data_IF_491170422185
#
_entry.id   IF_491170422185
#
_cell.length_a   1.000
_cell.length_b   1.000
_cell.length_c   1.000
_cell.angle_alpha   90.00
_cell.angle_beta   90.00
_cell.angle_gamma   90.00
#
_symmetry.space_group_name_H-M   'P 1'
#
loop_
_entity.id
_entity.type
_entity.pdbx_description
1 polymer ?
#
# COMPACT_ATOMS: atom_id res chain seq x y z
N UNK A 1 -9.77 -4.03 24.35
CA UNK A 1 -9.97 -5.24 24.44
C UNK A 1 -8.95 -6.18 24.59
N UNK A 2 -8.94 -7.59 25.45
CA UNK A 2 -7.96 -8.32 26.19
C UNK A 2 -6.73 -8.05 25.69
N UNK A 3 -5.19 -7.35 26.34
CA UNK A 3 -4.33 -8.15 25.93
C UNK A 3 -3.83 -9.11 26.25
N UNK A 4 -3.72 -10.15 26.03
CA UNK A 4 -2.59 -11.45 25.63
C UNK A 4 -1.65 -10.86 24.98
N UNK A 5 -0.82 -11.05 25.88
CA UNK A 5 0.80 -10.63 25.96
C UNK A 5 1.17 -11.10 24.65
N UNK A 6 1.05 -10.17 23.75
CA UNK A 6 2.03 -9.94 22.48
C UNK A 6 3.46 -10.39 22.70
N UNK A 7 4.13 -11.17 22.19
CA UNK A 7 5.47 -11.66 22.57
C UNK A 7 6.41 -10.17 21.85
N UNK A 8 7.11 -9.46 22.24
CA UNK A 8 8.47 -8.63 21.92
C UNK A 8 8.57 -9.12 20.47
N UNK A 9 7.92 -9.16 19.67
CA UNK A 9 8.75 -9.37 18.30
C UNK A 9 7.03 -10.05 16.95
N UNK A 10 6.41 -9.71 17.52
CA UNK A 10 5.12 -10.55 16.37
C UNK A 10 4.98 -9.09 15.59
N UNK A 11 4.79 -9.91 14.56
CA UNK A 11 4.09 -8.46 13.40
C UNK A 11 2.89 -9.03 13.28
N UNK A 12 1.75 -8.31 13.27
CA UNK A 12 0.33 -8.65 13.03
C UNK A 12 0.10 -7.90 11.94
N UNK A 13 -0.33 -8.85 11.23
CA UNK A 13 -0.90 -8.24 9.31
C UNK A 13 -2.54 -8.42 9.39
N UNK A 14 -3.10 -7.85 9.10
CA UNK A 14 -4.80 -7.79 8.97
C UNK A 14 -5.28 -7.58 8.09
N UNK A 15 -5.77 -8.98 7.12
CA UNK A 15 -6.23 -8.87 5.30
C UNK A 15 -7.30 -8.70 5.76
N UNK A 16 -7.95 -7.60 4.47
CA UNK A 16 -8.70 -6.29 5.07
C UNK A 16 -9.70 -7.24 2.86
N UNK A 17 -10.73 -7.18 3.10
CA UNK A 17 -11.71 -7.25 1.89
C UNK A 17 -13.16 -6.39 1.57
N UNK A 18 -13.21 -5.73 0.71
CA UNK A 18 -14.13 -5.10 0.29
C UNK A 18 -15.32 -5.63 -0.47
N UNK A 19 -16.51 -5.61 -0.22
CA UNK A 19 -17.31 -6.51 -0.94
C UNK A 19 -17.94 -5.59 -2.02
N UNK A 20 -18.22 -6.04 -3.30
CA UNK A 20 -18.99 -5.30 -4.51
C UNK A 20 -20.03 -4.16 -4.08
N UNK A 21 -19.65 -2.94 -4.34
CA UNK A 21 -20.99 -1.99 -4.19
C UNK A 21 -21.97 -2.97 -5.87
N UNK A 22 -23.29 -3.10 -5.34
CA UNK A 22 -24.22 -3.39 -6.63
C UNK A 22 -24.29 -2.31 -7.25
N UNK A 23 -24.37 -2.61 -8.79
CA UNK A 23 -24.49 -1.70 -9.75
C UNK A 23 -26.10 -1.63 -9.65
N UNK A 24 -26.59 -0.42 -8.74
CA UNK A 24 -27.99 -0.01 -9.06
C UNK A 24 -29.10 -0.31 -7.85
N UNK A 25 -28.45 -0.91 -7.06
CA UNK A 25 -29.33 -1.35 -5.50
C UNK A 25 -29.35 0.31 -4.72
N UNK A 26 -30.10 0.55 -4.16
CA UNK A 26 -30.46 1.33 -2.70
C UNK A 26 -29.98 1.12 -2.03
N UNK A 27 -28.56 0.94 -1.31
CA UNK A 27 -28.19 0.38 -0.02
C UNK A 27 -29.20 1.32 1.10
N UNK A 28 -30.13 0.42 1.75
CA UNK A 28 -31.04 0.65 2.98
C UNK A 28 -30.12 -0.61 3.46
N UNK A 29 -28.78 -0.12 4.16
CA UNK A 29 -28.24 -0.44 5.27
C UNK A 29 -28.05 0.93 6.17
N UNK A 30 -28.78 0.64 7.13
CA UNK A 30 -28.63 1.52 8.62
C UNK A 30 -27.72 1.46 9.46
N UNK A 31 -26.48 2.03 8.61
CA UNK A 31 -25.38 2.58 9.31
C UNK A 31 -25.57 4.42 9.70
N UNK A 32 -25.97 4.44 10.94
CA UNK A 32 -25.53 5.69 11.52
C UNK A 32 -25.00 6.73 10.40
N UNK A 33 -25.38 7.32 9.75
CA UNK A 33 -24.84 8.56 8.47
C UNK A 33 -24.75 9.32 9.74
N UNK A 34 -23.46 9.54 10.43
CA UNK A 34 -23.29 10.98 11.05
C UNK A 34 -23.12 11.89 10.59
N UNK A 35 -24.23 12.56 10.69
CA UNK A 35 -24.57 13.96 9.96
C UNK A 35 -23.63 14.93 9.14
N UNK A 36 -23.26 14.51 7.88
CA UNK A 36 -22.25 15.32 7.14
C UNK A 36 -23.23 16.89 6.84
N UNK A 37 -23.40 17.48 7.06
CA UNK A 37 -24.54 18.40 6.26
C UNK A 37 -23.28 20.23 6.80
N UNK A 38 -22.13 19.64 7.31
CA UNK A 38 -20.81 21.08 7.12
C UNK A 38 -20.04 20.92 6.05
N UNK A 39 -19.78 19.02 5.35
CA UNK A 39 -18.44 18.62 4.65
C UNK A 39 -18.58 18.55 3.43
N UNK A 40 -19.83 18.83 3.21
CA UNK A 40 -20.34 18.64 1.70
C UNK A 40 -19.14 19.14 0.28
N UNK A 41 -18.72 20.42 0.84
CA UNK A 41 -17.84 21.24 -0.27
C UNK A 41 -16.33 20.43 -0.69
N UNK A 42 -15.65 20.15 0.81
CA UNK A 42 -14.37 19.54 1.01
C UNK A 42 -14.36 17.80 0.27
N UNK A 43 -15.77 16.96 0.46
CA UNK A 43 -15.92 15.85 -0.07
C UNK A 43 -15.64 15.99 -1.76
N UNK A 44 -16.96 17.19 -1.86
CA UNK A 44 -17.55 17.33 -3.68
C UNK A 44 -15.48 17.74 -4.02
N UNK A 45 -14.85 18.09 -3.82
CA UNK A 45 -13.21 19.07 -4.20
C UNK A 45 -12.68 17.70 -4.46
N UNK A 46 -12.46 16.93 -3.08
CA UNK A 46 -11.73 15.78 -2.90
C UNK A 46 -12.42 14.47 -4.41
N UNK A 47 -13.28 15.00 -4.51
CA UNK A 47 -14.16 13.60 -5.66
C UNK A 47 -13.83 14.14 -7.04
N UNK A 48 -13.71 15.82 -7.11
CA UNK A 48 -13.02 16.37 -8.38
C UNK A 48 -11.89 16.01 -8.55
N UNK A 49 -10.94 16.16 -7.21
CA UNK A 49 -9.42 15.72 -7.76
C UNK A 49 -9.42 14.20 -7.43
N UNK A 50 -10.17 13.29 -7.25
CA UNK A 50 -9.71 11.87 -7.48
C UNK A 50 -10.06 11.33 -9.06
N UNK A 51 -10.52 12.13 -9.39
CA UNK A 51 -11.23 12.11 -11.12
C UNK A 51 -9.57 12.23 -11.73
N UNK A 52 -8.77 13.02 -11.38
CA UNK A 52 -7.25 13.43 -12.09
C UNK A 52 -6.49 12.41 -11.44
N UNK A 53 -6.75 11.30 -10.61
CA UNK A 53 -5.42 10.31 -10.61
C UNK A 53 -5.33 9.56 -12.07
N UNK A 54 -3.80 9.66 -12.05
CA UNK A 54 -3.06 9.18 -12.95
C UNK A 54 -1.82 8.50 -12.93
N UNK A 55 -1.34 8.04 -13.53
CA UNK A 55 0.36 7.60 -13.51
C UNK A 55 1.40 7.95 -13.04
N UNK A 56 1.99 7.42 -11.90
CA UNK A 56 3.57 8.47 -11.88
C UNK A 56 4.18 8.76 -12.61
N UNK A 57 4.41 9.95 -13.11
CA UNK A 57 5.63 10.10 -13.55
C UNK A 57 6.60 9.78 -13.47
N UNK A 58 7.65 9.44 -14.58
CA UNK A 58 9.08 8.88 -14.54
C UNK A 58 9.96 10.00 -13.79
N UNK A 59 9.92 11.20 -14.15
CA UNK A 59 10.33 12.15 -13.00
C UNK A 59 10.13 12.29 -11.69
N UNK A 60 9.07 11.62 -11.23
CA UNK A 60 8.66 11.04 -9.88
C UNK A 60 8.84 10.32 -8.99
N UNK A 61 8.96 9.04 -9.73
CA UNK A 61 9.07 7.57 -9.43
C UNK A 61 10.44 7.68 -7.98
N UNK A 62 11.46 8.58 -8.14
CA UNK A 62 12.73 8.39 -7.02
C UNK A 62 11.83 9.11 -5.96
N UNK A 63 10.63 10.35 -6.29
CA UNK A 63 10.31 10.79 -4.61
C UNK A 63 8.98 9.99 -3.89
N UNK A 64 8.46 9.24 -5.31
CA UNK A 64 7.03 8.19 -4.73
C UNK A 64 8.11 7.00 -3.82
N UNK A 65 9.05 7.12 -3.92
CA UNK A 65 9.81 5.83 -3.44
C UNK A 65 10.38 6.49 -2.05
N UNK A 66 10.33 7.44 -1.89
CA UNK A 66 11.37 8.29 -0.76
C UNK A 66 9.98 8.38 0.41
N UNK A 67 8.96 8.91 -0.76
CA UNK A 67 7.12 9.26 0.44
C UNK A 67 7.08 7.54 0.54
N UNK A 68 7.43 6.31 0.27
CA UNK A 68 6.76 5.03 0.70
C UNK A 68 7.47 4.90 1.79
N UNK A 69 8.99 5.05 1.31
CA UNK A 69 9.93 4.28 2.57
C UNK A 69 9.79 5.33 3.89
N UNK A 70 9.22 6.91 4.02
CA UNK A 70 8.96 7.73 4.97
C UNK A 70 8.45 6.80 5.72
N UNK A 71 6.63 6.95 5.22
CA UNK A 71 5.76 6.17 5.78
C UNK A 71 6.07 4.96 6.31
N UNK A 72 6.65 4.19 5.91
CA UNK A 72 6.12 2.62 5.76
C UNK A 72 7.93 2.14 6.26
N UNK A 73 8.83 3.17 7.04
CA UNK A 73 10.42 2.55 7.78
C UNK A 73 9.71 2.62 9.49
N UNK A 74 9.27 2.69 9.98
CA UNK A 74 8.86 2.72 10.98
C UNK A 74 7.78 1.27 11.25
N UNK A 75 7.37 0.66 10.37
CA UNK A 75 6.10 -0.35 10.49
C UNK A 75 6.90 -1.71 10.58
N UNK A 76 5.87 -2.35 11.80
CA UNK A 76 6.87 -3.58 11.74
C UNK A 76 7.48 -4.48 11.13
N UNK A 77 7.04 -5.00 10.24
CA UNK A 77 7.65 -5.89 9.30
C UNK A 77 9.05 -5.46 8.15
N UNK A 78 8.95 -4.17 8.14
CA UNK A 78 10.23 -3.53 7.86
C UNK A 78 10.98 -3.13 8.53
N UNK A 79 10.63 -3.04 10.01
CA UNK A 79 12.02 -2.82 11.13
C UNK A 79 12.53 -4.07 11.43
N UNK A 80 11.43 -5.19 11.21
CA UNK A 80 12.05 -6.74 10.79
C UNK A 80 13.09 -6.86 10.12
N UNK A 81 12.49 -6.81 8.79
CA UNK A 81 13.09 -6.93 7.26
C UNK A 81 14.46 -6.48 7.59
N UNK A 82 14.92 -5.03 7.86
CA UNK A 82 15.74 -4.17 7.54
C UNK A 82 16.23 -3.07 8.65
N UNK A 83 16.92 -4.30 9.67
CA UNK A 83 17.26 -4.31 11.09
C UNK A 83 18.09 -3.45 10.91
N UNK A 84 18.46 -2.02 11.73
CA UNK A 84 20.02 -0.91 11.74
C UNK A 84 19.02 -0.19 12.43
N UNK A 85 19.57 1.17 12.26
CA UNK A 85 19.50 2.60 12.48
C UNK A 85 17.73 3.04 11.35
N UNK A 86 17.50 3.89 11.76
CA UNK A 86 16.49 4.62 10.94
C UNK A 86 16.70 4.93 9.55
N UNK A 87 17.89 5.76 9.32
CA UNK A 87 18.22 7.17 8.44
C UNK A 87 18.70 5.62 7.50
N UNK A 88 19.31 4.83 8.07
CA UNK A 88 20.09 3.49 6.66
C UNK A 88 18.56 2.69 6.05
N UNK A 89 17.48 2.11 7.02
CA UNK A 89 16.71 1.55 6.84
C UNK A 89 15.42 2.55 5.38
N UNK A 90 15.36 3.71 6.16
CA UNK A 90 14.61 4.62 5.22
C UNK A 90 15.28 4.80 3.87
N UNK A 91 16.78 5.05 3.71
CA UNK A 91 17.63 4.76 2.47
C UNK A 91 17.48 3.61 1.41
N UNK A 92 17.46 2.41 2.56
CA UNK A 92 17.56 1.06 1.33
C UNK A 92 16.44 0.62 1.54
N UNK A 93 15.15 1.25 1.94
CA UNK A 93 13.96 0.82 1.31
C UNK A 93 13.14 1.52 0.52
N UNK A 94 14.04 2.96 0.23
CA UNK A 94 13.41 4.25 -0.45
C UNK A 94 14.20 3.23 -2.01
N UNK A 95 15.47 3.06 -1.67
CA UNK A 95 16.13 2.27 -3.23
C UNK A 95 15.52 1.01 -3.52
N UNK A 96 14.45 0.29 -2.90
CA UNK A 96 14.48 -0.64 -3.06
C UNK A 96 12.90 -0.75 -3.55
N UNK A 97 11.92 0.40 -2.90
CA UNK A 97 10.83 1.20 -3.76
C UNK A 97 10.66 1.59 -5.23
N UNK A 98 12.07 2.34 -5.30
CA UNK A 98 12.72 2.77 -6.74
C UNK A 98 12.68 1.69 -7.34
N UNK A 99 13.11 0.65 -7.62
CA UNK A 99 13.28 -0.67 -8.28
C UNK A 99 11.81 -1.36 -8.25
N UNK A 100 11.19 -1.32 -7.31
CA UNK A 100 9.62 -1.61 -7.42
C UNK A 100 8.93 -0.96 -8.37
N UNK A 101 9.11 0.39 -8.29
CA UNK A 101 7.93 1.14 -8.54
C UNK A 101 8.08 1.37 -10.33
N UNK A 102 9.42 1.11 -10.75
CA UNK A 102 10.37 0.95 -12.31
C UNK A 102 9.52 -0.05 -12.76
N UNK A 103 9.10 -1.49 -11.74
CA UNK A 103 8.57 -2.59 -12.27
C UNK A 103 7.31 -2.62 -12.77
N UNK A 104 6.39 -1.63 -12.22
CA UNK A 104 5.42 -1.19 -12.13
C UNK A 104 4.58 -0.17 -13.20
N UNK A 105 6.24 0.57 -13.70
CA UNK A 105 5.70 1.58 -14.57
C UNK A 105 4.83 1.55 -15.98
N UNK A 106 4.41 2.26 -16.37
CA UNK A 106 3.78 1.95 -17.90
C UNK A 106 2.44 0.95 -17.78
N UNK A 107 2.62 -0.10 -16.33
CA UNK A 107 1.73 -1.24 -16.27
C UNK A 107 0.39 -0.23 -15.96
N UNK A 108 0.03 0.24 -15.15
CA UNK A 108 -1.25 1.47 -14.82
C UNK A 108 -1.44 0.63 -13.42
N UNK A 109 -0.08 -0.15 -12.76
CA UNK A 109 -0.90 -0.49 -11.42
C UNK A 109 -0.82 0.40 -10.50
N UNK A 110 0.34 1.37 -10.56
CA UNK A 110 0.61 2.62 -9.55
C UNK A 110 0.36 3.76 -9.83
N UNK A 111 -0.95 4.33 -9.33
CA UNK A 111 -1.42 5.24 -9.12
C UNK A 111 -1.06 6.61 -8.45
N UNK A 112 -0.95 7.79 -8.83
CA UNK A 112 -0.68 9.26 -7.49
C UNK A 112 -1.97 10.12 -8.34
N UNK A 113 -2.24 10.66 -7.32
CA UNK A 113 -1.99 12.11 -7.27
C UNK A 113 -1.41 13.28 -7.30
N UNK A 114 -1.25 14.38 -8.40
CA UNK A 114 -0.42 15.13 -8.06
C UNK A 114 -0.80 16.34 -7.27
N UNK A 115 -0.08 17.38 -6.26
CA UNK A 115 -0.78 18.43 -6.59
C UNK A 115 0.34 20.02 -6.40
N UNK A 116 -0.01 20.91 -6.29
CA UNK A 116 1.44 21.83 -6.00
C UNK A 116 2.28 21.54 -5.04
N UNK A 117 3.43 21.55 -4.88
CA UNK A 117 4.70 21.38 -4.37
C UNK A 117 4.62 22.61 -3.32
N UNK A 118 5.21 22.42 -2.25
CA UNK A 118 5.61 22.75 -1.37
C UNK A 118 6.71 23.76 -1.42
N UNK A 119 6.66 25.51 -1.63
CA UNK A 119 8.14 26.07 -2.24
C UNK A 119 7.78 27.27 -3.53
N UNK A 120 8.95 28.31 -3.27
CA UNK A 120 8.91 29.37 -3.87
C UNK A 120 9.05 29.40 -5.87
N UNK A 121 9.54 28.06 -6.53
CA UNK A 121 9.24 27.09 -8.01
C UNK A 121 7.97 27.01 -7.83
N UNK A 122 7.32 28.25 -8.79
CA UNK A 122 6.20 28.28 -9.34
C UNK A 122 6.15 26.99 -10.30
N UNK A 123 4.81 26.60 -10.38
CA UNK A 123 4.55 25.16 -11.40
C UNK A 123 5.14 23.63 -10.78
N UNK A 124 6.16 23.39 -9.83
CA UNK A 124 6.80 22.26 -9.26
C UNK A 124 5.32 21.70 -8.73
N UNK A 125 4.93 20.35 -9.39
CA UNK A 125 4.50 19.45 -8.39
C UNK A 125 4.67 18.48 -7.73
N UNK A 126 4.21 17.91 -7.10
CA UNK A 126 4.43 17.09 -6.13
C UNK A 126 3.58 15.62 -5.66
N UNK A 127 3.30 14.78 -4.97
CA UNK A 127 3.03 13.83 -4.97
C UNK A 127 2.16 13.74 -3.58
N UNK A 128 0.68 13.83 -4.11
CA UNK A 128 -0.32 14.01 -2.64
C UNK A 128 -0.50 12.87 -1.94
N UNK A 129 -1.00 12.09 -3.26
CA UNK A 129 -1.47 10.52 -3.03
C UNK A 129 -1.09 9.78 -3.88
N UNK A 130 -0.81 8.37 -3.20
CA UNK A 130 0.37 7.50 -3.99
C UNK A 130 -0.18 5.80 -3.66
N UNK A 131 -0.34 4.87 -4.46
CA UNK A 131 -0.98 3.63 -4.20
C UNK A 131 -0.69 2.77 -5.61
N UNK A 132 -0.59 0.87 -5.27
CA UNK A 132 -0.44 0.69 -6.28
C UNK A 132 -1.99 -0.57 -6.09
N UNK A 133 -2.64 -0.78 -7.66
CA UNK A 133 -3.57 -1.34 -7.91
C UNK A 133 -3.17 -2.38 -8.81
N UNK A 134 -3.03 -3.43 -8.06
CA UNK A 134 -1.74 -4.54 -8.77
C UNK A 134 -3.37 -5.44 -9.44
N UNK A 135 -3.92 -5.59 -10.82
CA UNK A 135 -5.19 -6.57 -11.04
C UNK A 135 -4.10 -7.90 -11.14
N UNK A 136 -4.86 -9.00 -11.08
CA UNK A 136 -4.62 -10.43 -10.99
C UNK A 136 -4.37 -11.21 -12.34
N UNK A 137 -5.27 -10.43 -13.35
CA UNK A 137 -5.11 -10.47 -14.50
C UNK A 137 -4.40 -10.06 -15.47
N UNK A 138 -3.88 -8.88 -14.99
CA UNK A 138 -2.12 -8.25 -15.81
C UNK A 138 -1.49 -8.50 -15.25
N UNK A 139 -1.15 -9.31 -14.24
CA UNK A 139 0.10 -9.45 -13.79
C UNK A 139 1.03 -10.75 -14.21
N UNK A 140 2.17 -10.92 -14.68
CA UNK A 140 2.66 -11.29 -16.01
C UNK A 140 2.88 -13.33 -14.97
N UNK A 141 2.66 -13.88 -15.61
CA UNK A 141 3.06 -15.63 -15.07
C UNK A 141 4.56 -15.69 -14.33
N UNK A 142 4.42 -16.58 -14.14
CA UNK A 142 6.08 -16.89 -13.10
C UNK A 142 7.02 -16.66 -13.61
N UNK A 143 7.26 -17.40 -15.03
CA UNK A 143 8.44 -17.06 -15.55
C UNK A 143 8.55 -15.66 -16.05
N UNK A 144 8.14 -15.19 -16.42
CA UNK A 144 7.46 -13.44 -16.93
C UNK A 144 7.82 -12.48 -15.49
N UNK A 145 7.66 -13.13 -14.40
CA UNK A 145 7.71 -12.31 -13.71
C UNK A 145 9.39 -12.51 -12.95
N UNK A 146 9.76 -13.32 -13.26
CA UNK A 146 11.62 -13.29 -13.04
C UNK A 146 12.06 -12.52 -13.65
N UNK A 147 11.95 -12.57 -15.03
CA UNK A 147 12.45 -11.52 -15.93
C UNK A 147 12.40 -10.27 -15.77
N UNK A 148 11.20 -9.72 -15.27
CA UNK A 148 10.74 -8.76 -14.37
C UNK A 148 11.94 -7.72 -13.83
N UNK A 149 12.17 -9.11 -12.62
CA UNK A 149 12.42 -8.68 -11.21
C UNK A 149 13.69 -8.59 -11.88
N UNK A 150 14.77 -9.17 -12.90
CA UNK A 150 16.00 -9.54 -13.22
C UNK A 150 16.02 -7.70 -14.53
N UNK A 151 15.29 -7.42 -15.05
CA UNK A 151 15.31 -6.21 -15.73
C UNK A 151 15.47 -4.97 -15.26
N UNK A 152 14.72 -5.12 -13.61
CA UNK A 152 14.63 -3.91 -12.74
C UNK A 152 16.09 -3.97 -11.77
N UNK A 153 16.71 -4.92 -11.46
CA UNK A 153 18.32 -4.73 -11.17
C UNK A 153 17.98 -5.31 -9.52
N UNK A 154 16.83 -6.02 -9.41
CA UNK A 154 16.10 -6.52 -8.28
C UNK A 154 17.74 -7.84 -8.29
N UNK A 155 18.44 -8.17 -8.72
CA UNK A 155 19.86 -9.39 -8.90
C UNK A 155 20.61 -8.59 -8.18
N UNK A 156 21.07 -7.00 -8.11
CA UNK A 156 22.14 -5.69 -7.25
C UNK A 156 21.34 -5.58 -5.93
N UNK A 157 20.16 -6.25 -5.48
CA UNK A 157 19.31 -6.00 -3.85
C UNK A 157 20.47 -6.48 -3.02
N UNK A 158 20.96 -8.12 -3.32
CA UNK A 158 21.86 -8.49 -2.06
C UNK A 158 23.18 -7.75 -2.02
N UNK A 159 23.91 -7.56 -2.97
CA UNK A 159 25.22 -6.36 -2.56
C UNK A 159 24.93 -5.01 -2.70
N UNK A 160 23.66 -4.52 -2.36
CA UNK A 160 23.36 -3.12 -1.89
C UNK A 160 22.59 -3.33 -0.12
N UNK A 161 21.95 -4.27 -0.18
CA UNK A 161 21.28 -4.36 1.86
C UNK A 161 21.75 -5.54 2.72
N UNK A 162 22.66 -6.31 1.75
CA UNK A 162 22.99 -7.65 2.12
C UNK A 162 22.48 -8.62 1.74
N UNK A 163 22.42 -10.15 2.66
CA UNK A 163 22.14 -10.89 2.12
C UNK A 163 21.54 -11.53 3.13
N UNK A 164 21.48 -11.21 4.36
CA UNK A 164 20.16 -11.74 6.20
C UNK A 164 19.25 -10.71 5.58
N UNK A 165 19.05 -9.40 4.83
CA UNK A 165 18.39 -8.37 4.80
C UNK A 165 17.33 -9.46 3.77
N UNK A 166 18.05 -9.57 2.41
CA UNK A 166 17.60 -10.04 1.44
C UNK A 166 16.65 -11.46 1.85
N UNK A 167 17.17 -11.97 3.16
CA UNK A 167 16.77 -13.52 3.63
C UNK A 167 15.39 -13.02 4.32
N UNK A 168 15.39 -12.22 5.64
CA UNK A 168 14.25 -11.84 5.56
C UNK A 168 13.42 -11.36 5.01
N UNK A 169 13.89 -10.44 3.95
CA UNK A 169 12.44 -10.21 3.04
C UNK A 169 11.64 -11.63 2.44
N UNK A 170 12.88 -11.98 1.86
CA UNK A 170 11.76 -13.80 1.16
C UNK A 170 11.53 -14.58 2.18
N UNK A 171 11.48 -14.73 3.43
CA UNK A 171 11.00 -15.43 4.32
C UNK A 171 9.84 -14.16 4.49
N UNK A 172 9.61 -13.38 4.76
CA UNK A 172 8.50 -12.44 4.75
C UNK A 172 7.44 -12.51 3.91
N UNK A 173 7.81 -12.17 2.69
CA UNK A 173 6.81 -12.43 1.65
C UNK A 173 6.51 -14.06 1.17
N UNK A 174 7.34 -14.70 1.30
CA UNK A 174 6.87 -16.72 1.21
C UNK A 174 5.72 -16.61 2.12
N UNK A 175 5.63 -16.33 3.57
CA UNK A 175 4.99 -16.06 4.92
C UNK A 175 3.57 -15.08 4.10
N UNK A 176 3.66 -13.82 3.83
CA UNK A 176 2.61 -13.05 3.43
C UNK A 176 1.24 -13.88 2.10
N UNK A 177 2.45 -14.52 1.01
CA UNK A 177 1.93 -15.16 0.09
C UNK A 177 1.12 -16.49 0.55
N UNK A 178 1.24 -17.35 1.58
CA UNK A 178 1.19 -18.21 1.95
C UNK A 178 -0.77 -17.36 3.08
N UNK A 179 -0.66 -16.97 3.23
CA UNK A 179 -2.26 -15.89 4.27
C UNK A 179 -2.86 -15.78 3.03
N UNK A 180 -2.36 -14.56 1.64
CA UNK A 180 -3.25 -14.82 0.91
C UNK A 180 -3.62 -15.61 0.11
N UNK A 181 -2.80 -16.47 -0.58
CA UNK A 181 -3.59 -17.61 -1.09
C UNK A 181 -4.46 -18.67 -0.22
N UNK A 182 -5.00 -18.75 0.93
CA UNK A 182 -5.72 -19.63 1.39
C UNK A 182 -7.13 -18.62 1.90
N UNK A 183 -6.81 -17.11 1.41
CA UNK A 183 -7.74 -16.15 2.28
C UNK A 183 -9.17 -15.52 1.10
N UNK A 184 -8.48 -15.76 0.27
CA UNK A 184 -9.25 -14.72 -1.46
C UNK A 184 -8.83 -15.55 -2.48
N UNK A 185 -8.85 -17.04 -2.81
CA UNK A 185 -8.68 -17.39 -3.85
C UNK A 185 -9.38 -16.65 -5.21
N UNK A 186 -10.44 -15.88 -4.93
CA UNK A 186 -10.92 -15.35 -6.21
C UNK A 186 -11.04 -13.70 -5.85
N UNK A 187 -9.66 -12.75 -5.48
CA UNK A 187 -9.43 -11.53 -6.06
C UNK A 187 -9.59 -11.46 -6.72
N UNK A 188 -9.61 -10.03 -7.88
CA UNK A 188 -9.59 -9.67 -9.28
C UNK A 188 -8.52 -8.40 -8.95
N UNK A 189 -7.89 -7.80 -7.58
CA UNK A 189 -7.05 -6.92 -7.59
C UNK A 189 -6.68 -6.78 -5.87
N UNK A 190 -5.14 -6.31 -5.89
CA UNK A 190 -4.75 -6.34 -4.77
C UNK A 190 -4.37 -4.96 -4.25
N UNK A 191 -4.82 -3.95 -3.27
CA UNK A 191 -4.39 -2.24 -3.34
C UNK A 191 -3.28 -2.35 -2.30
N UNK A 192 -2.32 -1.73 -2.45
CA UNK A 192 -0.81 -2.09 -1.60
C UNK A 192 -0.24 -0.18 -1.92
N UNK A 193 0.39 -0.40 -0.55
CA UNK A 193 1.26 0.85 -0.45
C UNK A 193 0.49 2.54 -0.59
N UNK A 194 -0.67 2.32 -0.14
CA UNK A 194 -1.38 3.60 -0.01
C UNK A 194 -0.51 4.77 0.70
N UNK A 195 -0.13 5.81 0.37
CA UNK A 195 -0.26 6.58 1.16
C UNK A 195 -0.64 8.15 0.74
N UNK A 196 -1.03 8.99 1.49
CA UNK A 196 -1.09 10.30 1.14
C UNK A 196 -0.13 11.31 2.28
N UNK A 197 0.18 12.38 1.65
CA UNK A 197 1.24 13.22 2.00
C UNK A 197 1.01 13.86 3.55
N UNK A 198 1.57 13.81 4.32
CA UNK A 198 1.11 14.52 5.46
C UNK A 198 0.17 15.69 5.53
N UNK A 199 0.62 16.38 4.92
CA UNK A 199 -0.32 17.74 4.89
C UNK A 199 -1.26 18.00 4.42
N UNK A 200 -1.87 16.78 3.86
CA UNK A 200 -3.02 16.42 3.01
C UNK A 200 -3.74 15.27 3.64
N UNK A 201 -3.22 15.12 4.96
CA UNK A 201 -4.25 14.29 5.69
C UNK A 201 -5.45 14.43 6.04
N UNK A 202 -6.49 13.56 6.44
CA UNK A 202 -7.34 14.23 6.81
C UNK A 202 -8.83 15.15 5.76
N UNK A 203 -8.26 15.45 4.72
CA UNK A 203 -8.74 16.30 3.89
C UNK A 203 -9.48 14.77 3.08
N UNK A 204 -9.79 13.76 3.44
CA UNK A 204 -10.73 13.13 2.57
C UNK A 204 -10.20 12.76 1.07
N UNK A 205 -9.07 12.99 0.65
CA UNK A 205 -8.19 12.86 -0.18
C UNK A 205 -8.37 11.52 -0.83
N UNK A 206 -7.26 11.04 0.53
CA UNK A 206 -6.99 9.09 0.49
C UNK A 206 -8.34 8.41 0.50
N UNK A 207 -10.03 8.68 0.97
CA UNK A 207 -10.94 7.90 0.57
C UNK A 207 -11.12 8.37 -0.88
N UNK A 208 -11.55 8.90 -0.89
CA UNK A 208 -11.91 9.66 -2.48
C UNK A 208 -10.88 8.93 -3.81
N UNK A 209 -9.88 8.53 -4.05
CA UNK A 209 -8.67 8.35 -4.80
C UNK A 209 -9.30 6.78 -4.15
N UNK A 210 -8.96 6.16 -3.66
CA UNK A 210 -9.31 4.75 -3.69
C UNK A 210 -10.61 4.27 -3.88
N UNK A 211 -11.78 4.95 -3.53
CA UNK A 211 -12.79 4.94 -3.88
C UNK A 211 -13.23 4.83 -5.31
N UNK A 212 -12.62 5.98 -6.61
CA UNK A 212 -12.47 5.90 -7.70
C UNK A 212 -11.36 4.71 -7.95
N UNK A 213 -10.43 4.32 -7.57
CA UNK A 213 -9.72 3.27 -7.94
C UNK A 213 -9.85 2.07 -8.24
N UNK A 214 -10.83 1.89 -7.14
CA UNK A 214 -12.21 0.51 -7.06
C UNK A 214 -12.69 0.48 -7.64
N UNK A 215 -13.67 1.85 -8.02
CA UNK A 215 -14.56 1.54 -9.04
C UNK A 215 -14.27 1.23 -10.03
N UNK A 216 -13.06 1.70 -10.97
CA UNK A 216 -11.91 1.37 -12.02
C UNK A 216 -11.51 -0.09 -11.95
N UNK A 217 -11.09 -0.73 -10.97
CA UNK A 217 -10.36 -1.99 -10.94
C UNK A 217 -11.89 -3.03 -11.44
N UNK A 218 -12.83 -2.64 -10.47
CA UNK A 218 -14.06 -3.68 -10.46
C UNK A 218 -13.36 -5.14 -9.88
N UNK A 219 -14.88 -5.75 -9.45
CA UNK A 219 -14.43 -6.87 -8.46
C UNK A 219 -13.98 -6.93 -7.15
N UNK A 220 -13.32 -7.78 -6.54
CA UNK A 220 -12.92 -7.98 -5.25
C UNK A 220 -11.49 -7.34 -4.90
N UNK A 221 -11.49 -6.29 -4.25
CA UNK A 221 -10.36 -6.25 -3.70
C UNK A 221 -9.54 -6.61 -2.06
N UNK A 222 -8.72 -7.13 -1.84
CA UNK A 222 -7.96 -7.50 -0.99
C UNK A 222 -6.63 -6.08 -0.23
N UNK A 223 -6.35 -6.15 0.54
CA UNK A 223 -5.27 -5.76 1.17
C UNK A 223 -4.62 -6.14 2.22
N UNK A 224 -3.32 -5.50 2.52
CA UNK A 224 -2.83 -6.02 4.04
C UNK A 224 -2.54 -4.55 4.88
N UNK A 225 -3.12 -4.53 6.11
CA UNK A 225 -2.68 -3.80 6.92
C UNK A 225 -2.02 -4.48 8.15
N UNK A 226 -0.99 -3.56 8.70
CA UNK A 226 -0.17 -3.56 10.06
C UNK A 226 -0.91 -2.67 11.17
N UNK A 227 -1.34 -1.67 11.40
CA UNK A 227 -1.89 -0.81 11.73
C UNK A 227 -3.29 -0.41 12.47
N UNK A 228 -3.43 -0.81 13.65
CA UNK A 228 -4.81 -0.88 13.82
C UNK A 228 -5.65 0.75 13.63
N UNK A 229 -4.95 1.70 13.52
CA UNK A 229 -5.34 3.35 13.21
C UNK A 229 -5.68 2.79 11.34
N UNK A 230 -5.29 2.13 10.68
CA UNK A 230 -5.51 1.81 8.96
C UNK A 230 -6.78 1.39 9.33
N UNK A 231 -6.99 0.36 10.24
CA UNK A 231 -8.79 -0.41 9.82
C UNK A 231 -9.89 0.81 9.68
N UNK A 232 -9.70 1.77 11.26
CA UNK A 232 -11.01 2.63 10.98
C UNK A 232 -11.44 3.03 9.49
N UNK A 233 -9.80 3.51 9.07
CA UNK A 233 -9.73 4.36 7.53
C UNK A 233 -10.14 3.12 6.77
N UNK A 234 -10.05 2.21 6.10
CA UNK A 234 -10.50 0.99 5.52
C UNK A 234 -11.82 0.40 5.82
N UNK A 235 -12.46 0.31 6.99
CA UNK A 235 -14.09 0.35 7.82
C UNK A 235 -14.45 0.82 6.96
N UNK A 236 -14.01 2.37 6.99
CA UNK A 236 -15.04 3.17 6.32
C UNK A 236 -15.55 3.38 5.03
N UNK A 237 -14.37 2.93 3.97
CA UNK A 237 -14.19 1.82 2.86
C UNK A 237 -15.30 1.06 2.46
N UNK A 238 -15.90 -0.01 3.55
CA UNK A 238 -16.41 -0.87 3.71
C UNK A 238 -15.82 -2.47 3.50
N UNK A 239 -14.49 -2.28 4.06
CA UNK A 239 -13.47 -3.17 3.95
C UNK A 239 -13.99 -3.74 5.22
N UNK A 240 -13.46 -5.09 5.25
CA UNK A 240 -13.82 -6.41 6.38
C UNK A 240 -12.56 -7.11 6.38
N UNK A 241 -12.09 -7.20 7.84
CA UNK A 241 -10.89 -8.29 8.24
C UNK A 241 -11.42 -9.46 8.15
N UNK A 242 -10.97 -10.08 7.43
CA UNK A 242 -10.89 -11.57 6.98
C UNK A 242 -9.74 -12.43 8.08
N UNK A 243 -8.90 -11.85 8.16
CA UNK A 243 -7.61 -13.04 8.68
C UNK A 243 -6.87 -11.75 9.76
N UNK A 244 -6.60 -12.08 10.95
CA UNK A 244 -5.69 -11.73 11.59
C UNK A 244 -4.24 -12.48 11.98
N UNK A 245 -3.51 -12.66 11.17
CA UNK A 245 -2.19 -13.65 11.32
C UNK A 245 -1.06 -12.93 11.64
N UNK A 246 -0.33 -13.33 12.60
CA UNK A 246 0.86 -12.90 12.79
C UNK A 246 1.98 -13.76 12.54
N UNK A 247 3.22 -12.97 11.90
CA UNK A 247 4.63 -13.41 11.51
C UNK A 247 5.53 -13.48 12.85
N UNK A 248 6.07 -15.13 12.69
CA UNK A 248 6.71 -14.62 13.68
C UNK A 248 8.26 -15.05 12.91
N UNK A 249 9.28 -14.57 13.01
CA UNK A 249 10.78 -14.57 12.14
C UNK A 249 11.15 -15.98 13.16
N UNK A 250 11.40 -16.95 12.24
CA UNK A 250 11.89 -18.18 12.98
C UNK A 250 13.29 -17.51 13.06
N UNK A 251 13.64 -18.05 14.52
CA UNK A 251 14.30 -18.13 15.56
C UNK A 251 16.06 -18.32 14.51
N UNK A 252 15.83 -18.35 13.42
CA UNK A 252 17.29 -19.07 12.70
C UNK A 252 18.59 -17.90 12.71
N UNK A 253 19.12 -17.43 13.79
CA UNK A 253 19.95 -16.52 13.92
C UNK A 253 20.58 -16.78 15.41
N UNK A 254 21.66 -17.88 15.43
CA UNK A 254 22.70 -18.68 16.78
C UNK A 254 23.78 -18.57 15.44
N UNK A 255 24.10 -17.45 14.88
CA UNK A 255 25.01 -17.90 13.83
C UNK A 255 26.25 -16.52 14.19
#
# INVERSE_FOLDING_TARGET
>A
WEAGGVGRGSVSSLLLFAPLFPPGGGCDARFRTARVDSMGGKQEEAAKLAKELQEIPEELIKRGAELIAEEFVDGPAHVEIFRGERAWRQEAMANLFEKNIRMHFGTGAIRCLLVPGEGEMEGRQDIGVLFVVERTDTFPTAPSKYWAMLTAGIWAVPFQIGFGVLARMLRFLDWEEGVYKGLAPNHTCTLQRMIVAKRLRRAGLGSACVRAALQEAGGQCVLTTQTQSALAFWGSLGFQVLQKAAYEPGDGEGG
#
